data_IF_946300018043
#
_entry.id   IF_946300018043
#
_cell.length_a   1.000
_cell.length_b   1.000
_cell.length_c   1.000
_cell.angle_alpha   90.00
_cell.angle_beta   90.00
_cell.angle_gamma   90.00
#
_symmetry.space_group_name_H-M   'P 1'
#
loop_
_entity.id
_entity.type
_entity.pdbx_description
1 polymer ?
#
# COMPACT_ATOMS: atom_id res chain seq x y z
N UNK A 1 7.45 13.12 5.07
CA UNK A 1 7.66 11.89 4.37
C UNK A 1 9.33 11.86 4.99
N UNK A 2 9.30 10.49 5.39
CA UNK A 2 10.20 9.85 6.19
C UNK A 2 11.44 9.82 5.49
N UNK A 3 12.88 10.21 5.35
CA UNK A 3 13.76 9.41 5.30
C UNK A 3 14.54 8.90 5.68
N UNK A 4 15.63 7.97 5.32
CA UNK A 4 16.03 6.45 5.22
C UNK A 4 16.43 6.83 7.15
N UNK A 5 17.29 7.57 7.48
CA UNK A 5 17.18 7.81 9.05
C UNK A 5 16.54 8.44 9.68
N UNK A 6 15.48 8.90 9.29
CA UNK A 6 14.13 8.71 9.79
C UNK A 6 13.27 7.42 9.78
N UNK A 7 13.52 6.60 9.08
CA UNK A 7 12.94 5.03 9.73
C UNK A 7 12.96 4.33 10.45
N UNK A 8 14.69 4.24 10.86
CA UNK A 8 15.12 3.52 11.88
C UNK A 8 14.73 4.19 13.55
N UNK A 9 15.04 5.67 13.09
CA UNK A 9 14.20 6.06 14.30
C UNK A 9 12.56 5.82 14.50
N UNK A 10 11.96 5.46 13.59
CA UNK A 10 10.79 5.55 13.60
C UNK A 10 10.70 3.94 14.35
N UNK A 11 10.72 2.82 13.71
CA UNK A 11 11.19 1.53 14.15
C UNK A 11 11.56 1.47 15.59
N UNK A 12 12.62 2.27 15.97
CA UNK A 12 13.20 2.09 17.15
C UNK A 12 12.17 2.70 18.29
N UNK A 13 11.22 4.14 17.82
CA UNK A 13 9.99 4.60 18.46
C UNK A 13 9.25 3.70 18.93
N UNK A 14 8.63 3.03 17.58
CA UNK A 14 7.73 1.74 17.55
C UNK A 14 7.97 1.17 18.92
N UNK A 15 8.85 0.42 18.81
CA UNK A 15 9.39 -0.02 19.54
C UNK A 15 9.09 -0.46 21.30
N UNK A 16 10.06 1.23 20.91
CA UNK A 16 9.87 1.58 22.84
C UNK A 16 8.22 1.59 23.21
N UNK A 17 7.47 2.24 22.59
CA UNK A 17 6.30 2.66 22.86
C UNK A 17 5.16 1.17 23.16
N UNK A 18 5.80 -0.13 22.73
CA UNK A 18 5.05 -1.42 22.02
C UNK A 18 3.61 -1.34 21.15
N UNK A 19 4.18 -0.32 20.02
CA UNK A 19 3.61 0.34 19.16
C UNK A 19 3.11 -1.55 18.13
N UNK A 20 3.89 -2.38 18.03
CA UNK A 20 3.55 -3.33 17.45
C UNK A 20 2.77 -4.79 18.14
N UNK A 21 2.55 -4.55 19.45
CA UNK A 21 1.74 -5.18 20.32
C UNK A 21 0.24 -4.69 20.30
N UNK A 22 0.01 -3.09 20.41
CA UNK A 22 -0.93 -2.49 20.24
C UNK A 22 -1.72 -2.71 19.18
N UNK A 23 -0.90 -2.97 17.57
CA UNK A 23 -1.65 -3.32 17.12
C UNK A 23 -1.93 -5.14 16.43
N UNK A 24 -1.08 -5.58 17.42
CA UNK A 24 -1.78 -6.85 17.42
C UNK A 24 -2.96 -7.00 17.83
N UNK A 25 -3.14 -6.29 18.84
CA UNK A 25 -4.22 -6.74 19.95
C UNK A 25 -5.45 -5.82 19.05
N UNK A 26 -5.24 -4.70 18.27
CA UNK A 26 -6.54 -4.09 17.30
C UNK A 26 -6.86 -5.49 16.76
N UNK A 27 -5.84 -5.99 15.30
CA UNK A 27 -5.79 -6.75 14.54
C UNK A 27 -6.90 -8.20 15.41
N UNK A 28 -6.84 -8.39 16.35
CA UNK A 28 -7.45 -9.85 17.17
C UNK A 28 -8.59 -9.63 17.50
N UNK A 29 -9.12 -8.27 17.36
CA UNK A 29 -10.82 -7.91 17.23
C UNK A 29 -11.23 -8.07 15.75
N UNK A 30 -10.61 -8.76 14.56
CA UNK A 30 -10.94 -8.96 13.28
C UNK A 30 -11.19 -10.71 13.81
N UNK A 31 -12.54 -10.95 13.23
CA UNK A 31 -12.44 -12.45 13.02
C UNK A 31 -11.28 -13.33 12.17
N UNK A 32 -11.27 -14.68 11.74
CA UNK A 32 -10.29 -15.43 11.74
C UNK A 32 -11.30 -15.44 9.97
N UNK A 33 -10.12 -15.61 9.16
CA UNK A 33 -11.05 -15.48 7.66
C UNK A 33 -10.24 -16.53 6.72
N UNK A 34 -10.69 -17.34 5.97
CA UNK A 34 -10.21 -18.27 5.17
C UNK A 34 -10.92 -17.65 3.54
N UNK A 35 -9.75 -17.81 3.09
CA UNK A 35 -10.13 -17.26 1.40
C UNK A 35 -9.67 -18.39 0.30
N UNK A 36 -9.92 -18.87 -1.03
CA UNK A 36 -9.45 -19.52 -1.79
C UNK A 36 -8.06 -19.11 -2.77
N UNK A 37 -7.51 -17.78 -2.22
CA UNK A 37 -5.80 -17.96 -2.54
C UNK A 37 -6.37 -17.27 -4.05
N UNK A 38 -7.17 -16.78 -4.89
CA UNK A 38 -7.16 -16.34 -5.88
C UNK A 38 -6.31 -15.12 -6.32
N UNK A 39 -5.73 -14.49 -5.64
CA UNK A 39 -5.17 -13.05 -5.43
C UNK A 39 -5.78 -12.22 -6.24
N UNK A 40 -7.03 -11.89 -6.23
CA UNK A 40 -7.91 -10.95 -7.04
C UNK A 40 -7.15 -9.61 -6.13
N UNK A 41 -7.79 -9.68 -4.82
CA UNK A 41 -7.14 -8.52 -4.57
C UNK A 41 -5.61 -7.77 -4.84
N UNK A 42 -4.21 -8.34 -4.64
CA UNK A 42 -3.43 -8.79 -4.54
C UNK A 42 -2.99 -8.02 -6.57
N UNK A 43 -3.16 -8.69 -7.33
CA UNK A 43 -3.88 -8.10 -8.72
C UNK A 43 -3.97 -7.06 -8.54
N UNK A 44 -4.98 -6.46 -8.37
CA UNK A 44 -5.73 -5.53 -8.26
C UNK A 44 -4.64 -4.08 -7.84
N UNK A 45 -3.94 -4.11 -6.82
CA UNK A 45 -2.73 -3.00 -6.56
C UNK A 45 -2.38 -3.60 -5.13
N UNK A 46 -1.42 -2.91 -4.12
CA UNK A 46 -0.77 -2.51 -3.40
C UNK A 46 -2.09 -1.80 -2.36
N UNK A 47 -2.59 -1.98 -1.38
CA UNK A 47 -3.68 -1.48 -1.08
C UNK A 47 -2.93 -0.27 0.08
N UNK A 48 -3.50 0.64 0.08
CA UNK A 48 -3.16 1.31 1.45
C UNK A 48 -2.93 1.16 2.93
N UNK A 49 -1.69 1.36 3.80
CA UNK A 49 -1.63 1.00 4.60
C UNK A 49 -0.87 2.07 5.75
N UNK A 50 -1.56 2.12 7.05
CA UNK A 50 -1.53 3.14 7.93
C UNK A 50 -0.01 2.82 8.41
N UNK A 51 1.08 4.06 8.79
CA UNK A 51 2.14 4.21 8.86
C UNK A 51 3.00 3.17 9.67
N UNK A 52 2.24 2.56 10.85
CA UNK A 52 2.36 2.10 11.60
C UNK A 52 2.43 0.18 11.32
N UNK A 53 2.07 -0.01 10.29
CA UNK A 53 1.37 -1.44 9.29
C UNK A 53 2.88 -1.17 8.45
N UNK A 54 2.93 -0.40 7.88
CA UNK A 54 4.12 0.04 7.28
C UNK A 54 5.49 -0.31 7.95
N UNK A 55 5.44 0.44 9.10
CA UNK A 55 6.63 -0.42 9.55
C UNK A 55 7.00 -1.78 10.74
N UNK A 56 5.85 -2.49 10.65
CA UNK A 56 5.38 -3.79 10.75
C UNK A 56 5.85 -4.30 9.73
N UNK A 57 5.43 -4.19 8.22
CA UNK A 57 5.59 -4.89 6.97
C UNK A 57 6.89 -4.92 7.00
N UNK A 58 7.86 -3.91 7.17
CA UNK A 58 8.81 -3.07 6.83
C UNK A 58 10.22 -4.37 7.57
N UNK A 59 9.67 -4.43 8.96
CA UNK A 59 10.42 -4.77 9.69
C UNK A 59 10.25 -6.38 9.35
N UNK A 60 9.55 -6.91 9.17
CA UNK A 60 9.10 -8.28 8.82
C UNK A 60 9.94 -8.73 7.54
N UNK A 61 9.95 -7.67 6.74
CA UNK A 61 10.51 -8.16 5.04
C UNK A 61 12.18 -7.89 5.74
N UNK A 62 12.87 -7.04 6.42
CA UNK A 62 13.83 -6.99 6.89
C UNK A 62 14.68 -7.84 7.33
N UNK A 63 13.73 -8.46 8.34
CA UNK A 63 14.04 -9.45 9.24
C UNK A 63 14.03 -10.88 8.92
N UNK A 64 13.30 -11.16 7.87
CA UNK A 64 12.75 -12.19 6.77
C UNK A 64 12.88 -12.52 5.55
N UNK A 65 13.31 -11.71 4.66
CA UNK A 65 13.32 -11.96 3.35
C UNK A 65 14.38 -11.07 2.68
N UNK A 66 15.53 -11.85 3.37
CA UNK A 66 16.93 -10.60 2.69
C UNK A 66 17.04 -11.19 1.14
N UNK A 67 16.51 -12.40 0.68
CA UNK A 67 17.06 -12.83 -0.51
C UNK A 67 16.21 -11.81 -1.48
N UNK A 68 14.79 -11.90 -1.11
CA UNK A 68 13.71 -11.60 -2.03
C UNK A 68 13.99 -10.02 -1.91
N UNK A 69 15.03 -9.17 -1.46
CA UNK A 69 14.93 -7.23 -0.82
C UNK A 69 15.00 -6.73 -2.57
N UNK A 70 16.09 -7.39 -3.03
CA UNK A 70 15.98 -6.72 -4.38
C UNK A 70 14.82 -6.37 -5.42
N UNK A 71 14.17 -8.29 -5.36
CA UNK A 71 12.94 -7.81 -6.32
C UNK A 71 11.76 -7.37 -5.78
N UNK A 72 11.87 -6.89 -4.02
CA UNK A 72 10.28 -6.28 -3.64
C UNK A 72 10.77 -4.53 -4.14
N UNK A 73 12.27 -4.14 -3.78
CA UNK A 73 12.89 -3.40 -3.94
C UNK A 73 12.53 -2.64 -5.62
N UNK A 74 12.68 -3.61 -6.66
CA UNK A 74 12.42 -3.44 -7.67
C UNK A 74 10.71 -3.40 -8.28
N UNK A 75 10.23 -4.15 -7.66
CA UNK A 75 8.96 -4.00 -7.83
C UNK A 75 8.11 -2.71 -6.84
N UNK A 76 8.61 -2.72 -5.98
CA UNK A 76 7.76 -1.04 -5.06
C UNK A 76 8.52 -0.15 -5.83
N UNK A 77 9.44 -0.03 -6.76
CA UNK A 77 10.18 0.92 -7.96
C UNK A 77 9.23 1.12 -8.46
N UNK A 78 9.03 0.16 -9.42
CA UNK A 78 8.15 0.38 -10.76
C UNK A 78 6.72 0.25 -10.25
N UNK A 79 5.84 -0.07 -9.65
CA UNK A 79 4.66 0.63 -8.59
C UNK A 79 4.47 1.93 -8.17
N UNK A 80 5.40 2.26 -7.48
CA UNK A 80 5.50 3.95 -7.18
C UNK A 80 5.44 5.20 -8.47
N UNK A 81 6.02 4.28 -9.67
CA UNK A 81 6.03 4.90 -10.67
C UNK A 81 5.15 4.90 -11.86
N UNK A 82 4.90 3.80 -11.57
CA UNK A 82 3.84 3.52 -13.39
C UNK A 82 2.37 3.23 -12.46
N UNK A 83 1.68 3.15 -11.20
CA UNK A 83 0.46 2.40 -10.27
C UNK A 83 -0.24 3.27 -11.28
N UNK A 84 -0.42 4.53 -12.05
CA UNK A 84 -1.21 5.36 -12.53
C UNK A 84 -1.23 5.68 -13.90
N UNK A 85 -0.28 4.12 -14.73
CA UNK A 85 -0.17 4.54 -16.54
C UNK A 85 0.20 3.01 -16.78
N UNK A 86 0.29 1.99 -16.14
CA UNK A 86 0.78 0.34 -15.86
C UNK A 86 -0.32 0.12 -15.93
N UNK A 87 -1.27 -0.80 -16.46
CA UNK A 87 -2.32 -2.02 -15.95
C UNK A 87 -1.78 -3.02 -15.64
N UNK A 88 -0.49 -3.42 -15.55
CA UNK A 88 -0.16 -4.52 -15.33
C UNK A 88 0.39 -4.42 -13.92
N UNK A 89 0.59 -3.41 -13.38
CA UNK A 89 0.62 -2.97 -12.06
C UNK A 89 0.35 -3.99 -10.60
N UNK A 90 0.82 -4.63 -10.15
CA UNK A 90 0.17 -5.40 -8.95
C UNK A 90 0.89 -5.17 -7.44
N UNK A 91 0.42 -5.90 -6.51
CA UNK A 91 1.04 -5.62 -4.94
C UNK A 91 2.35 -6.40 -5.28
N UNK A 92 3.63 -5.78 -4.75
CA UNK A 92 4.70 -6.62 -4.53
C UNK A 92 5.10 -7.93 -4.30
N UNK A 93 4.46 -8.25 -3.04
CA UNK A 93 4.27 -9.21 -2.57
C UNK A 93 3.31 -10.10 -3.21
N UNK A 94 2.92 -10.16 -4.06
CA UNK A 94 2.65 -11.42 -4.91
C UNK A 94 3.46 -12.05 -5.58
N UNK A 95 3.46 -13.02 -5.17
CA UNK A 95 3.91 -14.38 -6.18
C UNK A 95 3.48 -15.18 -6.86
N UNK A 96 4.25 -15.86 -7.61
CA UNK A 96 3.66 -16.29 -9.35
C UNK A 96 2.50 -17.45 -8.18
N UNK A 97 2.92 -18.28 -7.01
CA UNK A 97 1.66 -19.01 -6.78
C UNK A 97 0.32 -18.47 -6.40
N UNK A 98 0.17 -17.41 -6.61
CA UNK A 98 -0.43 -16.50 -6.15
C UNK A 98 -1.37 -15.81 -4.70
N UNK A 99 0.15 -16.18 -4.07
CA UNK A 99 0.02 -16.68 -2.68
C UNK A 99 0.67 -14.89 -2.08
N UNK A 100 0.75 -14.34 -1.04
CA UNK A 100 1.38 -13.12 -0.64
C UNK A 100 2.33 -13.59 0.11
N UNK A 101 3.60 -13.05 -0.12
CA UNK A 101 4.70 -13.62 0.63
C UNK A 101 4.84 -13.01 1.94
N UNK A 102 4.15 -11.90 2.16
CA UNK A 102 3.81 -11.12 4.26
C UNK A 102 2.73 -11.20 4.57
N UNK A 103 1.87 -12.32 4.67
CA UNK A 103 0.22 -12.39 4.35
C UNK A 103 0.37 -12.15 5.96
N UNK A 104 1.34 -13.05 6.67
CA UNK A 104 1.01 -12.84 8.53
C UNK A 104 0.81 -11.07 9.09
N UNK A 105 1.72 -10.23 8.33
CA UNK A 105 1.95 -8.73 8.27
C UNK A 105 1.23 -7.91 7.62
N UNK A 106 0.52 -8.12 6.73
CA UNK A 106 -0.63 -7.14 5.91
C UNK A 106 -1.55 -6.75 6.62
N UNK A 107 -1.48 -5.60 5.85
CA UNK A 107 -2.40 -4.11 6.43
C UNK A 107 -3.51 -4.21 6.77
N UNK A 108 -4.38 -3.59 7.19
CA UNK A 108 -5.79 -3.71 7.76
C UNK A 108 -6.92 -4.22 6.38
N UNK A 109 -6.22 -2.77 5.43
CA UNK A 109 -6.80 -2.99 4.52
C UNK A 109 -7.20 -4.25 3.43
N UNK A 110 -5.82 -5.52 3.58
CA UNK A 110 -5.73 -6.41 3.14
C UNK A 110 -6.60 -7.57 4.06
N UNK A 111 -6.64 -7.16 6.15
CA UNK A 111 -7.46 -8.23 6.48
C UNK A 111 -9.10 -8.24 6.49
N UNK A 112 -9.57 -6.33 6.22
CA UNK A 112 -10.70 -6.28 6.13
C UNK A 112 -11.53 -6.64 4.78
N UNK A 113 -10.32 -7.01 3.94
CA UNK A 113 -11.20 -7.18 2.53
C UNK A 113 -12.24 -8.26 2.47
N UNK A 114 -13.44 -8.43 2.16
CA UNK A 114 -14.50 -9.61 2.02
C UNK A 114 -15.33 -9.66 3.57
N UNK A 115 -15.01 -8.77 4.56
CA UNK A 115 -15.66 -8.61 5.77
C UNK A 115 -16.71 -8.21 5.47
N UNK A 116 -17.11 -6.91 4.85
CA UNK A 116 -18.21 -6.17 4.24
C UNK A 116 -19.45 -6.54 3.92
N UNK A 117 -20.64 -6.41 3.76
CA UNK A 117 -21.33 -6.59 2.68
C UNK A 117 -21.22 -6.07 1.55
N UNK A 118 -22.10 -6.89 0.62
CA UNK A 118 -22.24 -6.42 -0.79
C UNK A 118 -22.33 -4.97 -0.71
N UNK A 119 -23.66 -4.64 -0.36
CA UNK A 119 -23.79 -3.27 -0.33
C UNK A 119 -23.07 -2.14 0.59
N UNK A 120 -22.20 -2.31 1.46
CA UNK A 120 -21.48 -1.47 1.99
C UNK A 120 -20.32 -1.25 1.79
N UNK A 121 -19.62 -2.20 0.84
CA UNK A 121 -18.42 -2.23 -0.17
C UNK A 121 -18.41 -1.46 -1.14
N UNK A 122 -19.75 -1.46 -1.87
CA UNK A 122 -19.90 -0.76 -3.50
C UNK A 122 -20.37 0.73 -2.86
N UNK A 123 -20.37 1.56 -1.83
CA UNK A 123 -20.33 2.41 -1.32
C UNK A 123 -19.27 3.45 -1.42
N UNK A 124 -18.27 3.31 -1.99
CA UNK A 124 -16.98 4.29 -1.85
C UNK A 124 -16.69 4.72 -3.46
N UNK A 125 -16.69 6.14 -3.52
CA UNK A 125 -16.02 5.98 -4.92
C UNK A 125 -14.40 6.35 -4.56
N UNK A 126 -13.41 6.09 -5.65
CA UNK A 126 -11.98 6.00 -5.35
C UNK A 126 -11.34 7.52 -5.85
N UNK A 127 -12.37 8.46 -6.33
CA UNK A 127 -12.29 9.90 -6.85
C UNK A 127 -11.12 10.11 -8.13
N UNK A 128 -10.56 8.39 -8.42
CA UNK A 128 -10.08 8.49 -9.42
C UNK A 128 -9.72 9.31 -10.87
N UNK A 129 -11.58 9.42 -11.03
CA UNK A 129 -12.05 10.31 -12.63
C UNK A 129 -11.48 11.65 -11.89
N UNK A 130 -11.48 12.36 -11.32
CA UNK A 130 -10.97 13.39 -10.75
C UNK A 130 -9.63 13.98 -10.71
N UNK A 131 -9.10 12.97 -10.17
CA UNK A 131 -7.27 12.46 -10.22
C UNK A 131 -6.89 12.70 -11.83
N UNK A 132 -7.51 12.08 -12.61
CA UNK A 132 -7.15 11.69 -13.92
C UNK A 132 -7.66 13.15 -14.80
N UNK A 133 -8.27 13.97 -14.36
CA UNK A 133 -9.08 15.13 -15.26
C UNK A 133 -7.68 16.31 -14.65
N UNK A 134 -7.51 16.20 -13.50
CA UNK A 134 -5.98 17.21 -12.59
C UNK A 134 -4.86 16.95 -13.33
N UNK A 135 -4.61 15.35 -13.99
CA UNK A 135 -3.14 15.20 -14.38
C UNK A 135 -3.32 15.59 -15.70
N UNK A 136 -4.55 15.12 -16.67
CA UNK A 136 -4.79 15.95 -17.98
C UNK A 136 -4.82 17.30 -17.95
N UNK A 137 -5.01 18.27 -17.06
CA UNK A 137 -5.40 19.14 -17.15
C UNK A 137 -3.28 20.20 -16.98
N UNK A 138 -2.95 19.65 -15.45
CA UNK A 138 -1.40 20.39 -14.99
C UNK A 138 -0.73 19.64 -15.86
N UNK A 139 -0.42 18.33 -16.24
CA UNK A 139 0.96 17.78 -16.79
C UNK A 139 0.49 17.44 -18.42
N UNK A 140 -0.76 17.47 -19.03
CA UNK A 140 -0.65 16.74 -19.90
C UNK A 140 -0.84 15.23 -20.28
N UNK A 141 -0.92 14.36 -18.93
CA UNK A 141 -0.71 12.98 -18.70
C UNK A 141 -2.06 12.45 -18.93
N UNK A 142 -2.26 11.53 -19.44
CA UNK A 142 -3.62 10.80 -20.16
C UNK A 142 -3.36 9.29 -19.29
N UNK A 143 -4.32 9.02 -17.77
CA UNK A 143 -3.87 8.08 -17.51
C UNK A 143 -5.26 6.92 -18.10
N UNK A 144 -4.67 5.46 -18.48
CA UNK A 144 -5.66 4.62 -19.34
C UNK A 144 -6.71 4.44 -18.18
N UNK A 145 -8.05 4.14 -19.23
CA UNK A 145 -9.44 4.32 -19.24
C UNK A 145 -9.50 2.84 -17.90
N UNK A 146 -9.06 1.89 -18.36
CA UNK A 146 -8.60 0.69 -17.47
C UNK A 146 -8.39 0.92 -16.20
N UNK A 147 -6.99 1.74 -15.30
CA UNK A 147 -6.63 3.00 -14.49
C UNK A 147 -7.85 3.10 -13.77
N UNK A 148 -8.60 4.20 -14.40
CA UNK A 148 -9.92 4.97 -14.24
C UNK A 148 -11.27 4.35 -13.10
N UNK A 149 -11.11 3.32 -14.65
CA UNK A 149 -12.68 2.36 -14.01
C UNK A 149 -12.46 0.89 -13.53
N UNK A 150 -11.20 0.45 -13.47
CA UNK A 150 -10.91 -0.70 -12.61
C UNK A 150 -11.16 -0.59 -10.90
N UNK A 151 -12.45 -1.12 -10.55
CA UNK A 151 -12.67 -0.80 -9.07
C UNK A 151 -12.33 -2.47 -8.70
N UNK A 152 -12.05 -2.89 -7.88
CA UNK A 152 -11.47 -3.80 -6.79
C UNK A 152 -12.97 -4.46 -6.73
N UNK A 153 -13.46 -5.72 -7.43
CA UNK A 153 -14.61 -6.52 -6.99
C UNK A 153 -14.98 -6.49 -5.34
N UNK A 154 -16.21 -6.88 -4.89
CA UNK A 154 -16.52 -7.39 -4.32
C UNK A 154 -16.17 -8.88 -3.94
N UNK A 155 -15.60 -9.72 -2.82
CA UNK A 155 -15.63 -11.01 -2.82
C UNK A 155 -16.47 -11.50 -1.66
N UNK A 156 -17.59 -12.37 -2.30
CA UNK A 156 -18.25 -13.66 -1.78
C UNK A 156 -17.42 -14.63 -1.02
N UNK A 157 -16.12 -14.91 -1.12
CA UNK A 157 -15.50 -16.11 -1.26
C UNK A 157 -14.97 -16.18 -0.18
N UNK A 158 -14.80 -14.71 1.00
CA UNK A 158 -14.01 -14.73 2.40
C UNK A 158 -15.14 -15.31 3.50
N UNK A 159 -14.34 -16.52 4.06
CA UNK A 159 -15.33 -17.07 5.04
C UNK A 159 -14.98 -16.35 6.10
N UNK A 160 -16.07 -15.69 6.99
CA UNK A 160 -15.70 -15.21 8.35
C UNK A 160 -16.17 -16.28 9.50
N UNK A 161 -14.70 -17.26 10.52
CA UNK A 161 -15.38 -18.08 11.43
C UNK A 161 -16.80 -17.25 12.62
N UNK A 162 -17.04 -16.14 12.55
CA UNK A 162 -17.90 -15.47 13.09
C UNK A 162 -19.28 -15.92 12.15
N UNK A 163 -19.01 -16.53 11.37
CA UNK A 163 -20.61 -16.64 9.85
C UNK A 163 -20.90 -15.40 9.80
N UNK A 164 -20.88 -13.95 9.92
CA UNK A 164 -21.46 -12.98 9.47
C UNK A 164 -20.49 -11.79 8.82
N UNK A 165 -20.95 -11.26 8.16
CA UNK A 165 -20.17 -9.88 7.89
C UNK A 165 -20.12 -8.54 8.77
N UNK A 166 -19.41 -8.02 8.95
CA UNK A 166 -19.35 -6.77 9.91
C UNK A 166 -19.57 -5.39 9.27
N UNK A 167 -20.50 -4.62 10.61
CA UNK A 167 -20.97 -3.23 9.81
C UNK A 167 -19.56 -2.44 10.16
N UNK A 168 -19.96 -1.72 8.58
CA UNK A 168 -19.11 -0.73 8.10
C UNK A 168 -18.46 0.55 9.35
N UNK A 169 -19.42 0.53 10.53
CA UNK A 169 -19.09 1.50 11.61
C UNK A 169 -17.86 0.60 12.63
N UNK A 170 -17.95 -0.81 12.57
CA UNK A 170 -17.16 -1.66 13.08
C UNK A 170 -15.53 -1.37 12.51
N UNK A 171 -15.56 -1.66 11.38
CA UNK A 171 -14.19 -1.43 10.51
C UNK A 171 -13.76 -0.24 10.64
N UNK A 172 -14.46 1.06 10.46
CA UNK A 172 -13.99 2.52 10.75
C UNK A 172 -13.72 2.52 12.21
N UNK A 173 -14.29 1.89 12.89
CA UNK A 173 -13.84 1.99 14.35
C UNK A 173 -12.07 1.63 14.54
N UNK A 174 -12.08 0.16 14.56
CA UNK A 174 -10.58 -0.71 14.02
C UNK A 174 -9.69 0.24 13.27
N UNK A 175 -9.88 0.50 11.98
CA UNK A 175 -9.52 1.62 11.08
C UNK A 175 -8.63 3.10 12.18
N UNK A 176 -9.86 3.83 12.59
CA UNK A 176 -9.48 4.72 13.80
C UNK A 176 -8.38 4.57 14.92
N UNK A 177 -8.34 3.05 15.40
CA UNK A 177 -7.63 2.82 16.75
C UNK A 177 -6.41 2.99 15.79
N UNK A 178 -6.08 1.91 14.53
CA UNK A 178 -5.09 2.32 14.33
C UNK A 178 -4.17 3.11 13.79
N UNK A 179 -4.87 4.09 13.03
CA UNK A 179 -4.52 5.57 12.87
C UNK A 179 -4.34 6.15 14.16
N UNK A 180 -4.86 6.39 15.06
CA UNK A 180 -4.44 6.69 16.52
C UNK A 180 -3.01 6.36 16.86
N UNK A 181 -2.02 5.18 16.72
CA UNK A 181 -0.97 4.93 16.78
C UNK A 181 -0.08 5.72 15.51
N UNK A 182 -0.40 6.59 14.66
CA UNK A 182 0.49 7.23 13.75
C UNK A 182 0.29 8.30 14.43
N UNK A 183 0.07 8.64 15.22
CA UNK A 183 0.40 10.31 15.81
C UNK A 183 1.50 10.49 16.75
N UNK A 184 1.40 9.01 16.80
CA UNK A 184 3.26 9.09 17.68
C UNK A 184 4.56 9.44 16.72
N UNK A 185 4.22 9.32 15.29
CA UNK A 185 4.80 10.09 14.19
C UNK A 185 4.95 11.31 13.13
N UNK A 186 3.94 11.63 13.36
CA UNK A 186 3.17 12.35 12.77
C UNK A 186 1.92 13.57 13.53
N UNK A 187 1.63 14.96 12.93
CA UNK A 187 0.75 15.45 13.80
C UNK A 187 -0.76 14.96 13.36
N UNK A 188 -1.77 15.22 14.28
CA UNK A 188 -2.85 14.91 14.06
C UNK A 188 -3.71 15.21 13.37
N UNK A 189 -3.83 16.11 12.93
CA UNK A 189 -4.52 17.01 11.61
C UNK A 189 -3.88 16.10 10.57
N UNK A 190 -2.75 16.03 10.21
CA UNK A 190 -2.19 14.97 8.79
C UNK A 190 -2.97 13.80 8.84
N UNK A 191 -2.98 13.04 10.02
CA UNK A 191 -3.29 11.68 10.17
C UNK A 191 -4.86 11.66 9.92
N UNK A 192 -5.63 12.48 10.62
CA UNK A 192 -7.01 12.44 10.64
C UNK A 192 -7.64 12.86 8.75
N UNK A 193 -6.88 13.65 8.43
CA UNK A 193 -6.93 13.29 6.97
C UNK A 193 -6.63 12.58 6.25
N UNK A 194 -6.25 11.56 6.56
CA UNK A 194 -5.65 10.23 5.73
C UNK A 194 -4.07 10.36 4.95
N UNK A 195 -3.68 11.94 5.74
CA UNK A 195 -2.39 11.61 4.76
C UNK A 195 -1.48 10.80 4.93
N UNK A 196 -1.17 10.13 6.30
CA UNK A 196 -0.32 8.67 6.26
C UNK A 196 -0.79 7.43 5.68
N UNK A 197 -2.07 7.36 5.33
CA UNK A 197 -2.14 6.16 4.71
C UNK A 197 -1.73 6.22 3.18
N UNK A 198 -0.73 5.23 2.94
CA UNK A 198 -0.35 5.37 1.45
C UNK A 198 -0.18 3.60 1.10
N UNK A 199 0.52 3.32 0.42
CA UNK A 199 0.54 1.98 0.31
C UNK A 199 2.46 1.36 0.64
N UNK A 200 2.46 0.75 0.57
CA UNK A 200 3.80 -0.20 1.15
C UNK A 200 5.03 0.36 0.08
N UNK A 201 4.43 -0.22 -1.17
CA UNK A 201 5.62 1.03 -2.27
C UNK A 201 5.84 2.21 -1.94
N UNK A 202 5.00 3.53 -1.53
CA UNK A 202 4.84 4.95 -1.79
C UNK A 202 5.81 4.70 -0.53
N UNK A 203 5.31 4.19 0.76
CA UNK A 203 6.25 4.61 1.99
C UNK A 203 7.78 4.24 1.59
N UNK A 204 8.03 2.70 1.22
CA UNK A 204 9.13 2.54 0.95
C UNK A 204 10.06 3.49 0.03
N UNK A 205 9.55 3.96 -1.39
CA UNK A 205 10.31 4.47 -2.03
C UNK A 205 10.38 6.39 -1.44
N UNK A 206 9.61 6.58 -0.66
CA UNK A 206 9.50 8.02 0.16
C UNK A 206 10.66 7.81 1.22
N UNK A 207 11.15 6.54 1.96
CA UNK A 207 12.58 6.63 2.47
C UNK A 207 13.83 6.45 1.59
N UNK A 208 13.57 5.25 0.69
CA UNK A 208 14.54 4.49 -0.42
C UNK A 208 15.26 5.62 -0.90
N UNK A 209 14.05 6.30 -1.79
CA UNK A 209 14.74 7.28 -3.03
C UNK A 209 15.30 8.78 -2.76
N UNK A 210 14.40 8.88 -1.45
CA UNK A 210 14.44 10.57 -1.16
C UNK A 210 12.86 11.50 -1.41
N UNK A 211 13.10 12.63 -1.11
CA UNK A 211 12.13 13.43 -1.45
C UNK A 211 12.15 13.72 -3.38
N UNK A 212 13.57 13.63 -3.97
CA UNK A 212 13.83 13.98 -5.35
C UNK A 212 12.79 12.72 -6.47
N UNK A 213 12.35 11.87 -5.52
CA UNK A 213 11.72 10.55 -6.35
C UNK A 213 10.51 10.99 -6.59
N UNK A 214 9.64 11.84 -5.88
CA UNK A 214 8.58 12.38 -6.43
C UNK A 214 8.39 13.24 -7.54
N UNK A 215 9.51 14.39 -7.11
CA UNK A 215 9.49 15.34 -7.91
C UNK A 215 9.64 14.82 -9.37
N UNK A 216 10.01 13.48 -10.05
CA UNK A 216 10.58 13.11 -11.37
C UNK A 216 9.31 11.63 -11.65
N UNK A 217 8.45 11.80 -10.72
CA UNK A 217 7.26 10.69 -10.91
C UNK A 217 6.33 11.23 -12.17
N UNK A 218 5.83 12.39 -12.54
CA UNK A 218 5.30 12.72 -13.66
C UNK A 218 5.89 12.54 -15.06
N UNK A 219 7.51 13.10 -15.00
CA UNK A 219 8.53 12.96 -16.41
C UNK A 219 8.84 11.19 -16.35
N UNK A 220 8.82 10.49 -15.31
CA UNK A 220 9.19 8.98 -15.48
C UNK A 220 7.85 8.31 -16.63
N UNK A 221 6.47 8.93 -15.60
CA UNK A 221 5.26 8.11 -16.17
C UNK A 221 4.89 8.53 -17.69
N UNK A 222 5.13 10.35 -18.07
CA UNK A 222 5.00 10.68 -19.97
C UNK A 222 6.35 9.77 -20.05
N UNK A 223 7.22 9.71 -20.40
CA UNK A 223 7.91 8.93 -21.64
C UNK A 223 7.67 7.33 -21.11
N UNK A 224 7.27 6.61 -20.21
CA UNK A 224 6.12 5.32 -20.75
C UNK A 224 4.86 5.43 -21.38
N UNK A 225 4.56 6.36 -20.80
CA UNK A 225 3.01 6.52 -21.97
C UNK A 225 3.53 7.23 -23.54
N UNK A 226 4.44 8.29 -23.80
CA UNK A 226 4.83 8.78 -24.73
C UNK A 226 5.38 8.14 -25.70
N UNK A 227 6.26 7.36 -24.85
CA UNK A 227 7.39 6.62 -25.65
C UNK A 227 7.60 4.81 -25.30
N UNK A 228 6.35 4.57 -24.39
CA UNK A 228 6.62 2.99 -24.18
C UNK A 228 8.04 2.58 -23.79
N UNK A 229 8.78 3.57 -23.39
CA UNK A 229 10.25 3.27 -22.77
C UNK A 229 10.48 3.00 -21.26
N UNK A 230 11.43 2.43 -20.70
CA UNK A 230 11.51 2.82 -19.35
C UNK A 230 13.19 2.98 -18.72
N UNK A 231 13.55 3.84 -19.70
CA UNK A 231 15.17 3.80 -19.81
C UNK A 231 15.12 4.80 -17.78
N UNK A 232 14.08 5.79 -18.34
CA UNK A 232 14.11 7.14 -16.89
C UNK A 232 13.82 6.04 -15.63
N UNK A 233 12.97 5.12 -15.46
CA UNK A 233 12.63 3.86 -14.62
C UNK A 233 13.84 3.63 -13.72
N UNK A 234 14.29 2.67 -14.89
CA UNK A 234 15.24 1.99 -14.55
C UNK A 234 16.93 2.40 -13.91
N UNK A 235 16.86 3.81 -14.14
CA UNK A 235 17.73 4.40 -13.10
C UNK A 235 17.44 4.72 -11.91
N UNK A 236 16.23 4.60 -11.36
CA UNK A 236 15.50 4.96 -10.21
C UNK A 236 15.35 3.31 -9.67
N UNK A 237 15.10 2.43 -10.41
CA UNK A 237 15.20 0.72 -10.04
C UNK A 237 16.85 0.60 -9.58
N UNK A 238 17.84 1.13 -10.54
CA UNK A 238 19.21 1.11 -9.56
C UNK A 238 19.61 1.41 -8.53
N UNK A 239 19.51 2.81 -8.57
CA UNK A 239 19.46 3.49 -7.66
C UNK A 239 18.70 3.01 -6.39
N UNK A 240 17.51 2.70 -6.24
CA UNK A 240 16.70 1.74 -5.17
C UNK A 240 17.49 0.42 -4.50
N UNK A 241 18.36 -0.12 -6.15
CA UNK A 241 18.77 -1.25 -5.75
C UNK A 241 20.34 -1.48 -5.18
N UNK A 242 21.04 -0.69 -4.61
CA UNK A 242 21.76 0.31 -4.04
C UNK A 242 21.67 0.32 -2.46
N UNK A 243 20.59 0.29 -2.18
CA UNK A 243 19.78 0.19 -0.74
C UNK A 243 19.96 -1.01 0.25
N UNK A 244 20.44 -1.12 1.61
CA UNK A 244 20.38 -2.03 2.26
C UNK A 244 19.96 -1.77 3.31
N UNK A 245 19.38 -2.93 4.14
CA UNK A 245 19.49 -2.46 5.90
C UNK A 245 20.42 -3.84 6.43
#
# INVERSE_FOLDING_TARGET
>A
MLQQVELYSALGKAEQNNLFAKLEQIYANLPRTSCDGCATCCKWGSPPAFFIEYLNMYRYVRDNMKKDWLDILKKSTEYFYLELVDVNQKCPFLNDDNNCSIYNVRPFSCRSYGLLSKKDFETGDRGLKKLAQKFKDEYDLTIPEEIINYELPWCGKVVSDRGSYLEKSTLAGLAAQIGSLDYTFFPQELVDQEGTLLPYPVHLMNAVLGTGARSRKIKVMKQFVDEGSKELLNHFVEKASSFQF
#
